data_IF_850689472242
#
_entry.id   IF_850689472242
#
_cell.length_a   1.000
_cell.length_b   1.000
_cell.length_c   1.000
_cell.angle_alpha   90.00
_cell.angle_beta   90.00
_cell.angle_gamma   90.00
#
_symmetry.space_group_name_H-M   'P 1'
#
loop_
_entity.id
_entity.type
_entity.pdbx_description
1 polymer ?
#
# COMPACT_ATOMS: atom_id res chain seq x y z
N UNK A 1 -37.98 -7.09 -11.38
CA UNK A 1 -36.76 -7.34 -11.21
C UNK A 1 -36.28 -6.65 -10.05
N UNK A 2 -35.81 -6.51 -9.02
CA UNK A 2 -35.36 -5.58 -8.67
C UNK A 2 -34.72 -4.28 -8.69
N UNK A 3 -34.97 -2.71 -8.44
CA UNK A 3 -34.29 -1.94 -9.79
C UNK A 3 -32.85 -2.08 -9.47
N UNK A 4 -32.33 -2.28 -8.11
CA UNK A 4 -31.07 -1.95 -8.07
C UNK A 4 -29.82 -3.52 -8.82
N UNK A 5 -30.23 -4.68 -8.68
CA UNK A 5 -29.98 -5.80 -9.54
C UNK A 5 -30.17 -5.47 -10.24
N UNK A 6 -30.91 -5.16 -11.32
CA UNK A 6 -31.04 -4.82 -13.04
C UNK A 6 -30.07 -3.89 -12.92
N UNK A 7 -30.09 -2.56 -12.23
CA UNK A 7 -28.93 -1.61 -12.56
C UNK A 7 -27.71 -2.64 -12.48
N UNK A 8 -26.86 -3.08 -11.46
CA UNK A 8 -26.15 -4.11 -11.51
C UNK A 8 -25.57 -4.95 -12.41
N UNK A 9 -26.60 -5.86 -12.98
CA UNK A 9 -26.62 -6.45 -13.83
C UNK A 9 -26.04 -5.41 -15.49
N UNK A 10 -26.70 -4.31 -15.51
CA UNK A 10 -26.41 -3.60 -16.51
C UNK A 10 -24.70 -3.02 -16.83
N UNK A 11 -24.59 -2.59 -15.26
CA UNK A 11 -23.62 -2.16 -15.14
C UNK A 11 -22.04 -3.31 -15.24
N UNK A 12 -22.70 -4.79 -15.17
CA UNK A 12 -22.02 -5.57 -15.49
C UNK A 12 -21.18 -6.08 -17.01
N UNK A 13 -22.36 -5.82 -17.63
CA UNK A 13 -22.37 -5.89 -19.48
C UNK A 13 -21.79 -4.42 -19.84
N UNK A 14 -21.69 -3.47 -19.07
CA UNK A 14 -20.99 -2.33 -19.40
C UNK A 14 -19.57 -2.44 -20.17
N UNK A 15 -19.13 -1.39 -21.31
CA UNK A 15 -17.57 -1.36 -21.78
C UNK A 15 -16.62 -0.91 -20.62
N UNK A 16 -17.48 0.21 -20.33
CA UNK A 16 -16.27 0.99 -18.89
C UNK A 16 -17.76 1.37 -18.40
N UNK A 17 -16.84 2.02 -17.07
CA UNK A 17 -17.82 2.37 -15.54
C UNK A 17 -16.45 3.43 -15.16
N UNK A 18 -17.54 4.40 -14.82
CA UNK A 18 -17.18 5.48 -13.44
C UNK A 18 -17.16 4.79 -12.41
N UNK A 19 -15.77 4.89 -11.55
CA UNK A 19 -15.74 4.13 -10.17
C UNK A 19 -15.35 5.36 -9.27
N UNK A 20 -15.72 5.71 -8.12
CA UNK A 20 -15.05 6.39 -6.90
C UNK A 20 -14.31 5.30 -6.34
N UNK A 21 -13.01 5.23 -6.26
CA UNK A 21 -12.28 4.58 -4.92
C UNK A 21 -12.20 5.38 -3.72
N UNK A 22 -12.15 4.94 -2.74
CA UNK A 22 -11.81 5.60 -1.58
C UNK A 22 -10.38 4.28 -0.54
N UNK A 23 -10.01 5.81 -0.17
CA UNK A 23 -8.82 5.25 0.71
C UNK A 23 -8.96 5.72 2.10
N UNK A 24 -8.99 5.27 3.32
CA UNK A 24 -9.05 6.17 4.71
C UNK A 24 -7.65 4.98 5.10
N UNK A 25 -6.55 5.54 5.16
CA UNK A 25 -5.51 4.90 5.96
C UNK A 25 -5.30 4.67 7.51
N UNK A 26 -4.55 4.23 8.14
CA UNK A 26 -4.06 4.46 9.37
C UNK A 26 -3.43 5.27 10.26
N UNK A 27 -2.76 6.36 9.34
CA UNK A 27 -2.23 7.76 9.73
C UNK A 27 -3.66 8.39 9.72
N UNK A 28 -4.56 8.35 9.67
CA UNK A 28 -5.92 9.24 9.68
C UNK A 28 -5.39 10.80 9.15
N UNK A 29 -4.55 11.01 8.47
CA UNK A 29 -4.61 12.19 7.78
C UNK A 29 -5.77 12.56 6.51
N UNK A 30 -6.47 12.27 6.19
CA UNK A 30 -7.60 12.54 5.28
C UNK A 30 -7.97 10.78 4.36
N UNK A 31 -9.37 11.50 3.72
CA UNK A 31 -9.59 10.45 2.74
C UNK A 31 -9.28 10.44 1.52
N UNK A 32 -8.04 9.73 0.63
CA UNK A 32 -8.09 10.03 -0.71
C UNK A 32 -9.50 9.27 -1.83
N UNK A 33 -10.03 9.91 -2.36
CA UNK A 33 -11.08 9.96 -3.83
C UNK A 33 -10.81 10.01 -4.97
N UNK A 34 -10.41 8.91 -5.58
CA UNK A 34 -10.23 8.87 -7.03
C UNK A 34 -11.39 8.61 -7.81
N UNK A 35 -11.52 9.48 -8.60
CA UNK A 35 -12.38 9.30 -9.79
C UNK A 35 -11.78 7.98 -11.19
N UNK A 36 -12.13 7.34 -11.24
CA UNK A 36 -11.83 6.53 -12.38
C UNK A 36 -12.06 6.03 -13.51
N UNK A 37 -12.43 5.83 -14.73
CA UNK A 37 -12.71 5.11 -15.98
C UNK A 37 -11.79 3.76 -15.55
N UNK A 38 -12.23 3.19 -15.90
CA UNK A 38 -12.17 1.53 -16.24
C UNK A 38 -12.77 1.03 -17.36
N UNK A 39 -11.99 0.41 -18.04
CA UNK A 39 -12.80 -0.45 -19.13
C UNK A 39 -11.84 -1.81 -18.95
N UNK A 40 -12.96 -3.13 -19.42
CA UNK A 40 -12.02 -4.39 -19.49
C UNK A 40 -12.52 -4.94 -18.21
N UNK A 41 -11.81 -6.01 -17.50
CA UNK A 41 -11.57 -6.46 -16.54
C UNK A 41 -10.14 -7.90 -16.74
N UNK A 42 -9.75 -8.40 -15.74
CA UNK A 42 -8.62 -8.92 -15.44
C UNK A 42 -7.48 -8.32 -15.98
N UNK A 43 -6.80 -9.05 -16.52
CA UNK A 43 -5.55 -8.79 -17.67
C UNK A 43 -5.45 -7.42 -18.55
N UNK A 44 -6.73 -7.26 -18.65
CA UNK A 44 -7.29 -6.59 -20.51
C UNK A 44 -7.89 -5.16 -19.48
N UNK A 45 -7.63 -4.79 -18.41
CA UNK A 45 -8.44 -3.57 -17.57
C UNK A 45 -7.76 -2.92 -18.02
N UNK A 46 -8.10 -1.49 -18.39
CA UNK A 46 -7.86 -0.45 -19.12
C UNK A 46 -7.83 0.61 -17.88
N UNK A 47 -7.46 1.91 -17.13
CA UNK A 47 -7.61 2.28 -16.10
C UNK A 47 -7.13 3.93 -16.72
N UNK A 48 -8.08 4.78 -16.33
CA UNK A 48 -7.52 6.25 -16.68
C UNK A 48 -8.25 7.20 -15.17
N UNK A 49 -7.14 7.77 -14.37
CA UNK A 49 -7.37 8.47 -13.74
C UNK A 49 -8.18 9.76 -13.56
N UNK A 50 -9.00 10.29 -13.57
CA UNK A 50 -9.89 11.15 -14.07
C UNK A 50 -10.03 12.64 -13.27
N UNK A 51 -10.13 12.38 -11.76
CA UNK A 51 -10.01 13.42 -11.09
C UNK A 51 -9.50 12.52 -9.42
N UNK A 52 -8.68 13.48 -8.85
CA UNK A 52 -7.88 12.42 -7.28
C UNK A 52 -7.68 13.98 -6.33
N UNK A 53 -8.72 13.55 -5.08
CA UNK A 53 -8.45 14.60 -4.11
C UNK A 53 -8.36 13.61 -2.52
N UNK A 54 -7.66 14.42 -2.11
CA UNK A 54 -7.48 14.09 -0.57
C UNK A 54 -7.96 14.62 0.40
N UNK A 55 -9.26 14.96 0.75
CA UNK A 55 -9.84 15.67 1.17
C UNK A 55 -9.21 15.67 3.59
N UNK A 56 -8.49 16.16 3.85
CA UNK A 56 -8.21 15.88 5.59
C UNK A 56 -9.02 15.65 6.73
N UNK A 57 -8.95 14.87 7.47
CA UNK A 57 -9.84 14.61 8.21
C UNK A 57 -9.93 15.81 9.16
N UNK A 58 -10.90 16.12 9.77
CA UNK A 58 -11.35 17.18 11.18
C UNK A 58 -10.09 16.72 12.44
N UNK A 59 -9.96 17.21 13.70
CA UNK A 59 -9.56 16.77 14.81
C UNK A 59 -10.56 15.98 15.50
N UNK A 60 -11.99 16.50 15.67
CA UNK A 60 -12.62 15.41 15.93
C UNK A 60 -12.92 14.40 15.12
N UNK A 61 -12.74 13.99 14.26
CA UNK A 61 -12.46 12.94 13.52
C UNK A 61 -11.70 11.85 13.81
N UNK A 62 -10.48 12.67 13.85
CA UNK A 62 -8.82 11.76 14.29
C UNK A 62 -9.02 11.14 15.80
N UNK A 63 -9.75 12.08 16.41
CA UNK A 63 -10.15 11.88 17.92
C UNK A 63 -11.18 10.55 18.10
N UNK A 64 -12.00 10.89 17.71
CA UNK A 64 -13.19 9.92 17.28
C UNK A 64 -12.87 8.25 17.09
N UNK A 65 -12.50 8.21 15.65
CA UNK A 65 -11.15 6.82 15.54
C UNK A 65 -10.29 6.69 16.46
N UNK A 66 -9.60 7.11 16.94
CA UNK A 66 -8.77 7.18 17.70
C UNK A 66 -9.28 6.30 19.22
N UNK A 67 -10.63 6.56 19.37
CA UNK A 67 -10.73 6.05 20.63
C UNK A 67 -10.98 4.63 20.36
N UNK A 68 -11.14 3.83 19.25
CA UNK A 68 -11.09 2.30 18.74
C UNK A 68 -10.29 1.98 17.91
N UNK A 69 -9.43 2.63 17.88
CA UNK A 69 -8.28 2.31 16.87
C UNK A 69 -7.02 1.44 17.71
N UNK A 70 -7.02 0.53 16.91
CA UNK A 70 -5.96 -0.71 17.14
C UNK A 70 -5.82 -1.14 18.97
N UNK A 71 -6.82 -0.81 19.32
CA UNK A 71 -7.44 -1.50 20.77
C UNK A 71 -7.82 -2.31 21.53
N UNK A 72 -7.08 -3.45 22.12
CA UNK A 72 -7.60 -4.34 22.46
C UNK A 72 -8.91 -4.27 23.03
N UNK A 73 -9.18 -3.24 24.03
CA UNK A 73 -10.52 -3.35 25.07
C UNK A 73 -11.41 -1.74 24.49
N UNK A 74 -12.30 -2.12 24.14
CA UNK A 74 -13.14 -0.58 23.43
C UNK A 74 -14.28 -0.71 23.88
N UNK A 75 -14.76 0.85 24.03
CA UNK A 75 -16.64 0.34 24.18
C UNK A 75 -17.37 0.26 22.91
N UNK A 76 -17.94 -0.81 22.74
CA UNK A 76 -18.33 -2.05 21.82
C UNK A 76 -19.63 -1.03 21.55
N UNK A 77 -20.56 0.12 22.16
CA UNK A 77 -21.73 1.24 22.13
C UNK A 77 -20.97 1.59 21.22
N UNK A 78 -19.58 2.65 21.33
CA UNK A 78 -19.25 3.68 20.28
C UNK A 78 -18.59 3.32 19.12
N UNK A 79 -17.96 1.96 19.18
CA UNK A 79 -18.10 1.00 18.00
C UNK A 79 -19.21 1.50 17.11
N UNK A 80 -20.05 0.95 17.43
CA UNK A 80 -21.40 0.51 16.76
C UNK A 80 -22.01 2.31 16.33
N UNK A 81 -22.05 3.16 16.83
CA UNK A 81 -22.28 4.18 16.22
C UNK A 81 -20.85 5.06 15.09
N UNK A 82 -19.92 4.62 15.67
CA UNK A 82 -18.86 5.33 14.60
C UNK A 82 -19.22 4.48 13.18
N UNK A 83 -19.49 3.15 12.98
CA UNK A 83 -19.54 2.71 11.94
C UNK A 83 -20.44 3.40 10.87
N UNK A 84 -21.79 3.41 11.12
CA UNK A 84 -22.61 4.70 10.09
C UNK A 84 -21.50 5.76 9.90
N UNK A 85 -21.54 6.21 11.14
CA UNK A 85 -20.85 7.60 11.16
C UNK A 85 -19.94 8.20 10.40
N UNK A 86 -18.82 7.28 10.09
CA UNK A 86 -17.87 7.15 9.27
C UNK A 86 -18.37 7.20 7.51
N UNK A 87 -18.99 6.52 7.41
CA UNK A 87 -19.84 6.16 6.15
C UNK A 87 -20.47 7.92 5.66
N UNK A 88 -21.27 8.35 6.82
CA UNK A 88 -22.54 9.77 6.43
C UNK A 88 -21.09 10.90 6.42
N UNK A 89 -19.57 10.84 7.18
CA UNK A 89 -18.94 12.21 6.62
C UNK A 89 -18.37 11.84 5.27
N UNK A 90 -18.00 10.55 4.77
CA UNK A 90 -17.57 9.90 3.48
C UNK A 90 -18.22 10.57 2.57
N UNK A 91 -19.59 10.20 2.87
CA UNK A 91 -20.58 10.90 2.09
C UNK A 91 -20.42 12.24 1.62
N UNK A 92 -20.80 13.09 2.77
CA UNK A 92 -20.46 14.68 2.60
C UNK A 92 -19.40 15.17 1.97
N UNK A 93 -17.74 14.12 2.36
CA UNK A 93 -16.66 14.78 1.38
C UNK A 93 -16.38 14.31 -0.06
N UNK A 94 -17.68 13.24 -0.41
CA UNK A 94 -17.85 12.60 -1.92
C UNK A 94 -18.54 13.53 -2.35
N UNK A 95 -19.54 13.67 -1.67
CA UNK A 95 -20.78 14.81 -2.37
C UNK A 95 -20.18 16.25 -2.51
N UNK A 96 -19.37 16.76 -1.96
CA UNK A 96 -18.56 17.90 -1.97
C UNK A 96 -17.55 17.90 -3.11
N UNK A 97 -16.78 16.87 -3.42
CA UNK A 97 -15.81 16.33 -4.50
C UNK A 97 -16.49 16.49 -5.69
N UNK A 98 -17.74 15.86 -5.77
CA UNK A 98 -18.51 15.32 -7.49
C UNK A 98 -19.29 16.93 -7.76
N UNK A 99 -19.63 17.68 -6.73
CA UNK A 99 -20.12 19.02 -6.87
C UNK A 99 -18.83 19.87 -6.92
N UNK A 100 -17.80 20.24 -7.02
CA UNK A 100 -16.25 20.85 -7.01
C UNK A 100 -16.18 20.10 -8.25
N UNK A 101 -16.19 19.38 -8.84
CA UNK A 101 -15.53 18.48 -10.18
C UNK A 101 -16.69 18.29 -10.98
N UNK A 102 -18.17 19.30 -11.24
CA UNK A 102 -19.26 19.51 -11.55
C UNK A 102 -19.47 18.04 -12.16
N UNK A 103 -19.90 16.97 -11.76
CA UNK A 103 -20.22 16.08 -12.08
C UNK A 103 -21.42 15.62 -10.61
N UNK A 104 -22.23 14.49 -11.32
CA UNK A 104 -23.42 14.43 -11.13
C UNK A 104 -23.23 12.77 -10.44
N UNK A 105 -23.76 12.79 -8.95
CA UNK A 105 -23.78 10.77 -8.46
C UNK A 105 -24.47 10.05 -9.49
N UNK A 106 -25.95 10.57 -10.44
CA UNK A 106 -26.04 9.58 -11.70
C UNK A 106 -24.64 9.31 -13.09
N UNK A 107 -23.98 10.24 -12.95
CA UNK A 107 -22.37 9.80 -13.34
C UNK A 107 -21.60 8.62 -13.20
N UNK A 108 -21.52 8.53 -11.95
CA UNK A 108 -20.76 7.53 -11.22
C UNK A 108 -21.62 6.45 -10.88
N UNK A 109 -21.06 5.19 -11.26
CA UNK A 109 -21.43 3.53 -11.68
C UNK A 109 -21.13 3.00 -9.97
N UNK A 110 -20.33 3.19 -9.27
CA UNK A 110 -19.90 3.19 -8.54
C UNK A 110 -19.22 3.27 -7.32
N UNK A 111 -19.30 3.01 -6.31
CA UNK A 111 -18.41 3.63 -5.20
C UNK A 111 -17.52 2.31 -4.56
N UNK A 112 -16.25 2.49 -4.17
CA UNK A 112 -15.34 1.64 -3.83
C UNK A 112 -14.69 1.90 -2.72
N UNK A 113 -14.94 1.54 -1.38
CA UNK A 113 -15.17 1.93 -0.12
C UNK A 113 -14.02 1.03 0.76
N UNK A 114 -12.99 1.57 1.08
CA UNK A 114 -12.02 0.44 1.70
C UNK A 114 -12.96 0.45 3.16
N UNK A 115 -13.20 1.47 3.86
CA UNK A 115 -13.69 1.97 4.90
C UNK A 115 -12.58 2.53 6.13
N UNK A 116 -12.46 2.35 7.49
CA UNK A 116 -11.91 2.95 8.27
C UNK A 116 -11.52 1.55 8.90
N UNK A 117 -9.89 1.09 8.91
CA UNK A 117 -9.07 0.01 9.74
C UNK A 117 -9.12 0.25 10.99
N UNK A 118 -10.36 -0.44 11.73
CA UNK A 118 -10.03 -0.48 13.06
C UNK A 118 -9.04 -1.59 14.29
N UNK A 119 -8.80 -2.59 13.42
CA UNK A 119 -8.28 -3.48 14.47
C UNK A 119 -7.98 -4.88 12.89
N UNK A 120 -6.69 -5.16 12.67
CA UNK A 120 -6.12 -6.13 12.40
C UNK A 120 -5.16 -7.02 13.25
N UNK A 121 -5.99 -8.65 12.94
CA UNK A 121 -5.68 -9.92 14.22
C UNK A 121 -5.29 -11.13 12.96
N UNK A 122 -4.41 -10.94 12.66
CA UNK A 122 -3.97 -12.22 11.95
C UNK A 122 -3.42 -13.17 12.59
N UNK A 123 -3.49 -14.75 12.38
CA UNK A 123 -3.54 -15.84 13.08
C UNK A 123 -1.95 -15.87 13.44
N UNK A 124 -0.70 -15.42 12.57
CA UNK A 124 0.52 -15.26 13.22
C UNK A 124 0.63 -14.37 14.48
N UNK A 125 -0.22 -13.10 14.38
CA UNK A 125 0.06 -12.44 15.48
C UNK A 125 -0.69 -13.20 16.94
N UNK A 126 -2.06 -13.30 16.84
CA UNK A 126 -2.72 -13.54 17.99
C UNK A 126 -2.50 -14.79 18.56
N UNK A 127 -2.23 -15.58 17.72
CA UNK A 127 -1.96 -16.97 17.94
C UNK A 127 -2.60 -17.93 18.94
N UNK A 128 -3.85 -17.78 18.58
CA UNK A 128 -5.41 -18.45 19.50
C UNK A 128 -5.55 -19.30 18.09
N UNK A 129 -5.43 -21.05 18.99
CA UNK A 129 -5.73 -21.70 17.48
C UNK A 129 -7.42 -21.95 16.95
N UNK A 130 -8.35 -21.59 17.99
CA UNK A 130 -9.77 -21.70 17.76
C UNK A 130 -10.02 -20.82 16.47
N UNK A 131 -9.25 -19.42 16.33
CA UNK A 131 -9.27 -18.39 15.08
C UNK A 131 -8.54 -18.23 14.35
N UNK A 132 -9.03 -18.24 13.16
CA UNK A 132 -8.48 -17.77 11.82
C UNK A 132 -7.93 -16.49 11.81
N UNK A 133 -7.77 -16.03 10.65
CA UNK A 133 -7.21 -14.73 10.03
C UNK A 133 -8.55 -13.81 10.25
N UNK A 134 -8.18 -12.25 11.00
CA UNK A 134 -9.65 -11.46 11.67
C UNK A 134 -8.75 -10.13 11.25
N UNK A 135 -10.07 -8.84 10.62
CA UNK A 135 -9.81 -7.88 10.14
C UNK A 135 -10.95 -6.72 10.34
N UNK A 136 -10.94 -5.98 10.89
CA UNK A 136 -12.16 -5.29 11.24
C UNK A 136 -12.05 -3.50 10.37
N UNK A 137 -12.54 -3.17 9.62
CA UNK A 137 -13.14 -2.00 8.58
C UNK A 137 -14.21 -1.51 8.92
N UNK A 138 -14.47 -0.32 9.52
CA UNK A 138 -15.70 0.39 9.46
C UNK A 138 -16.32 1.49 8.78
N UNK A 139 -17.47 1.71 8.66
CA UNK A 139 -17.54 2.43 7.46
C UNK A 139 -18.74 1.63 6.40
N UNK A 140 -19.99 1.69 7.10
CA UNK A 140 -21.14 0.58 6.73
C UNK A 140 -21.49 0.91 4.82
N UNK A 141 -21.32 0.13 4.35
CA UNK A 141 -21.68 0.43 2.55
C UNK A 141 -23.09 0.83 2.48
N UNK A 142 -23.63 0.51 3.07
CA UNK A 142 -25.85 0.87 2.84
C UNK A 142 -25.76 2.45 3.28
N UNK A 143 -24.99 2.56 4.44
CA UNK A 143 -25.15 3.87 4.39
C UNK A 143 -24.46 4.98 3.94
N UNK A 144 -23.38 4.43 2.88
CA UNK A 144 -22.45 5.37 2.02
C UNK A 144 -23.43 5.24 0.68
N UNK A 145 -24.07 3.84 0.66
CA UNK A 145 -24.92 4.05 -0.78
C UNK A 145 -26.36 4.62 -1.21
N UNK A 146 -26.86 4.75 0.12
CA UNK A 146 -28.18 5.46 0.61
C UNK A 146 -27.53 7.13 0.63
N UNK A 147 -26.90 7.70 1.09
CA UNK A 147 -26.40 9.27 1.41
C UNK A 147 -26.09 9.53 0.23
N UNK A 148 -25.19 8.76 -0.71
CA UNK A 148 -24.89 9.39 -2.14
C UNK A 148 -25.64 8.93 -3.19
N UNK A 149 -26.54 7.96 -2.98
CA UNK A 149 -27.49 7.37 -4.18
C UNK A 149 -26.73 6.56 -5.35
N UNK A 150 -25.38 6.24 -4.83
CA UNK A 150 -24.66 5.30 -5.47
C UNK A 150 -24.77 4.20 -5.33
N UNK A 151 -24.50 3.10 -6.26
CA UNK A 151 -24.23 1.39 -5.40
C UNK A 151 -22.70 1.50 -5.12
N UNK A 152 -22.64 1.07 -4.00
CA UNK A 152 -21.15 1.33 -3.13
C UNK A 152 -20.79 -0.53 -2.87
N UNK A 153 -19.43 -0.33 -3.43
CA UNK A 153 -18.89 -1.86 -2.76
C UNK A 153 -18.15 -1.71 -2.00
N UNK A 154 -17.89 -2.39 -0.37
CA UNK A 154 -17.52 -2.33 0.50
C UNK A 154 -16.30 -3.62 1.17
N UNK A 155 -16.11 -3.22 2.42
CA UNK A 155 -15.72 -4.38 2.97
C UNK A 155 -14.87 -5.61 2.37
N UNK A 156 -13.69 -5.32 1.18
CA UNK A 156 -12.97 -5.99 0.58
C UNK A 156 -12.16 -7.16 1.26
N UNK A 157 -12.00 -6.78 2.66
CA UNK A 157 -10.90 -7.89 2.91
C UNK A 157 -11.62 -9.06 3.79
N UNK A 158 -12.66 -9.09 3.96
CA UNK A 158 -13.21 -9.75 4.46
C UNK A 158 -13.62 -11.06 3.62
N UNK A 159 -13.48 -11.00 2.16
CA UNK A 159 -14.11 -12.33 1.14
C UNK A 159 -12.32 -12.67 1.21
N UNK A 160 -11.21 -11.83 0.89
CA UNK A 160 -9.96 -12.65 0.96
C UNK A 160 -9.55 -13.71 2.35
N UNK A 161 -10.12 -13.08 3.42
CA UNK A 161 -10.01 -13.66 4.93
C UNK A 161 -10.84 -14.69 4.68
N UNK A 162 -12.15 -15.14 4.32
CA UNK A 162 -13.02 -15.69 3.90
C UNK A 162 -12.49 -17.39 2.96
N UNK A 163 -11.63 -16.72 1.81
CA UNK A 163 -10.87 -17.39 0.97
C UNK A 163 -9.33 -18.26 1.27
N UNK A 164 -9.26 -17.64 2.78
CA UNK A 164 -8.02 -18.53 3.22
C UNK A 164 -7.03 -17.23 3.34
N UNK A 165 -7.29 -16.05 2.66
CA UNK A 165 -5.82 -15.44 3.11
C UNK A 165 -5.93 -14.53 4.16
N UNK A 166 -4.93 -13.80 4.76
CA UNK A 166 -5.18 -13.20 5.52
C UNK A 166 -5.66 -11.38 5.67
N UNK A 167 -6.32 -10.58 4.39
CA UNK A 167 -7.01 -9.48 4.60
C UNK A 167 -6.04 -8.35 3.95
N UNK A 168 -4.62 -9.23 3.98
CA UNK A 168 -3.72 -8.11 3.73
C UNK A 168 -2.43 -8.49 3.23
N UNK A 169 -1.36 -8.17 2.71
CA UNK A 169 -1.64 -6.97 1.76
C UNK A 169 -2.82 -6.99 0.46
N UNK A 170 -3.27 -6.20 0.09
CA UNK A 170 -4.71 -5.89 -1.01
C UNK A 170 -3.62 -5.29 -2.38
N UNK A 171 -3.23 -4.73 -2.30
CA UNK A 171 -1.91 -3.62 -3.14
C UNK A 171 -1.79 -4.77 -4.35
N UNK A 172 -1.23 -6.32 -4.10
CA UNK A 172 -0.98 -6.97 -5.09
C UNK A 172 -1.68 -6.91 -5.79
N UNK A 173 -3.17 -6.83 -5.79
CA UNK A 173 -4.37 -7.18 -6.85
C UNK A 173 -4.00 -6.06 -7.55
N UNK A 174 -3.99 -5.01 -7.09
CA UNK A 174 -4.13 -3.86 -8.08
C UNK A 174 -2.41 -3.66 -8.86
N UNK A 175 -1.69 -4.39 -8.30
CA UNK A 175 -0.23 -4.17 -8.35
C UNK A 175 -0.23 -5.31 -9.76
N UNK A 176 -1.16 -6.21 -9.70
CA UNK A 176 -0.99 -7.54 -10.50
C UNK A 176 -1.75 -7.07 -12.36
N UNK A 177 -3.07 -6.32 -11.55
CA UNK A 177 -3.88 -5.84 -12.88
C UNK A 177 -3.04 -4.41 -13.82
N UNK A 178 -2.75 -3.77 -13.13
CA UNK A 178 -1.87 -2.23 -13.93
C UNK A 178 -0.75 -2.55 -14.37
N UNK A 179 0.37 -3.42 -13.75
CA UNK A 179 1.16 -3.65 -14.03
C UNK A 179 1.95 -4.88 -14.66
N UNK A 180 1.43 -5.82 -14.54
CA UNK A 180 1.71 -7.18 -15.10
C UNK A 180 1.70 -6.77 -16.65
N UNK A 181 2.85 -8.09 -16.84
CA UNK A 181 2.73 -7.57 -18.08
C UNK A 181 3.73 -9.01 -19.37
N UNK A 182 2.63 -9.45 -19.72
CA UNK A 182 3.16 -11.08 -20.52
C UNK A 182 4.37 -10.58 -21.18
N UNK A 183 5.42 -11.49 -20.73
CA UNK A 183 6.96 -11.59 -21.77
C UNK A 183 7.75 -10.20 -20.74
N UNK A 184 7.33 -9.13 -19.58
CA UNK A 184 7.84 -8.60 -19.13
C UNK A 184 8.05 -8.93 -17.91
N UNK A 185 9.27 -8.77 -17.34
CA UNK A 185 9.46 -9.05 -15.64
C UNK A 185 9.50 -7.66 -14.91
N UNK A 186 9.12 -7.52 -14.18
CA UNK A 186 8.72 -6.18 -13.49
C UNK A 186 8.67 -6.26 -11.90
N UNK A 187 9.64 -4.88 -11.46
CA UNK A 187 9.40 -4.89 -9.83
C UNK A 187 8.62 -3.73 -9.82
N UNK A 188 7.65 -3.90 -8.54
CA UNK A 188 7.36 -2.20 -7.75
C UNK A 188 8.08 -2.17 -6.65
N UNK A 189 8.60 -1.06 -6.62
CA UNK A 189 9.91 -1.09 -5.77
C UNK A 189 9.17 0.29 -5.27
N UNK A 190 8.73 0.28 -3.71
CA UNK A 190 8.64 1.22 -2.99
C UNK A 190 9.57 1.27 -1.63
N UNK A 191 10.14 2.70 -1.94
CA UNK A 191 11.07 3.06 -0.86
C UNK A 191 10.44 4.23 0.48
N UNK A 192 9.83 3.48 1.03
CA UNK A 192 9.18 4.28 2.06
C UNK A 192 10.39 4.41 3.75
N UNK A 193 9.53 3.93 4.80
CA UNK A 193 10.03 3.50 6.06
C UNK A 193 10.86 2.63 6.44
N UNK A 194 9.82 1.85 5.58
CA UNK A 194 10.55 0.49 5.45
C UNK A 194 10.19 -0.05 4.03
N UNK A 195 11.55 -0.59 2.75
CA UNK A 195 11.40 -0.84 1.91
C UNK A 195 10.66 -2.37 1.61
N UNK A 196 10.04 -1.93 0.05
CA UNK A 196 9.15 -3.66 0.21
C UNK A 196 9.17 -3.67 -1.56
N UNK A 197 8.77 -4.71 -2.38
CA UNK A 197 8.67 -4.83 -3.61
C UNK A 197 7.69 -6.05 -3.78
N UNK A 198 7.10 -5.50 -5.07
CA UNK A 198 6.08 -6.60 -5.43
C UNK A 198 7.19 -7.17 -7.03
N UNK A 199 7.35 -8.47 -7.33
CA UNK A 199 8.06 -8.70 -8.48
C UNK A 199 7.04 -9.54 -8.98
N UNK A 200 6.23 -8.59 -10.25
CA UNK A 200 5.41 -9.36 -11.28
C UNK A 200 6.07 -10.08 -12.50
N UNK A 201 6.08 -11.40 -12.42
CA UNK A 201 6.76 -11.90 -13.59
C UNK A 201 5.92 -11.95 -15.02
N UNK A 202 6.86 -11.73 -16.13
CA UNK A 202 6.64 -11.98 -17.47
C UNK A 202 5.72 -13.35 -18.19
N UNK A 203 6.29 -14.54 -17.08
CA UNK A 203 5.98 -15.83 -17.38
C UNK A 203 4.90 -16.06 -16.39
N UNK A 204 4.86 -17.21 -16.13
CA UNK A 204 3.77 -18.23 -15.27
C UNK A 204 4.35 -18.13 -14.06
N UNK A 205 5.51 -17.83 -13.47
CA UNK A 205 6.09 -17.88 -11.94
C UNK A 205 5.20 -17.20 -11.21
N UNK A 206 5.14 -17.81 -9.97
CA UNK A 206 4.24 -17.07 -8.95
C UNK A 206 4.83 -15.51 -8.72
N UNK A 207 4.07 -13.92 -8.28
CA UNK A 207 4.04 -13.09 -7.94
C UNK A 207 4.94 -13.36 -6.32
N UNK A 208 5.37 -11.97 -6.31
CA UNK A 208 6.29 -12.66 -5.04
C UNK A 208 6.29 -11.23 -4.45
N UNK A 209 5.39 -10.77 -3.25
CA UNK A 209 5.69 -9.60 -2.63
C UNK A 209 6.00 -9.63 -0.87
N UNK A 210 6.90 -8.72 -0.78
CA UNK A 210 8.24 -8.53 0.34
C UNK A 210 8.89 -7.55 0.54
N UNK A 211 8.83 -7.52 2.32
CA UNK A 211 9.50 -6.41 2.67
C UNK A 211 11.26 -6.69 2.97
N UNK A 212 11.77 -6.02 2.60
CA UNK A 212 13.55 -5.71 2.37
C UNK A 212 14.19 -5.68 3.39
N UNK A 213 13.88 -4.26 4.13
CA UNK A 213 14.32 -3.83 4.69
C UNK A 213 13.98 -2.54 5.49
N UNK A 214 15.34 -1.87 6.02
CA UNK A 214 14.88 -0.40 6.24
C UNK A 214 15.12 0.41 4.92
N UNK A 215 13.89 1.40 4.60
CA UNK A 215 14.08 2.15 3.30
C UNK A 215 14.74 3.46 4.42
N UNK A 216 13.65 4.82 4.40
CA UNK A 216 14.29 5.93 5.02
C UNK A 216 13.89 6.16 6.67
N UNK A 217 13.42 4.74 7.38
CA UNK A 217 13.16 4.96 8.46
C UNK A 217 14.39 5.16 9.18
N UNK A 218 15.72 4.18 9.13
CA UNK A 218 16.70 4.71 10.14
C UNK A 218 17.49 6.08 10.08
N UNK A 219 17.41 6.85 8.45
CA UNK A 219 18.12 7.99 8.15
C UNK A 219 17.28 9.30 8.92
N UNK A 220 16.24 8.81 8.59
CA UNK A 220 14.79 9.66 9.33
C UNK A 220 14.75 9.86 10.69
N UNK A 221 14.95 9.00 11.57
CA UNK A 221 15.31 8.64 13.15
C UNK A 221 16.38 9.43 13.53
N UNK A 222 17.66 9.37 12.61
CA UNK A 222 19.08 9.95 12.55
C UNK A 222 19.32 11.13 12.37
N UNK A 223 18.50 11.33 11.33
CA UNK A 223 18.36 13.58 11.55
C UNK A 223 17.82 13.76 12.38
N UNK A 224 16.58 13.29 12.86
CA UNK A 224 15.52 13.99 13.81
C UNK A 224 16.89 14.18 15.31
N UNK A 225 17.30 13.16 15.34
CA UNK A 225 18.03 13.07 17.10
C UNK A 225 18.94 13.91 16.68
N UNK A 226 19.55 14.05 15.78
CA UNK A 226 21.10 14.60 15.47
C UNK A 226 20.91 16.54 14.81
N UNK A 227 19.85 16.40 14.03
CA UNK A 227 19.57 18.04 13.87
C UNK A 227 17.79 18.26 14.03
N UNK A 228 17.71 18.58 15.19
CA UNK A 228 16.21 18.66 15.83
C UNK A 228 15.67 19.98 15.10
N UNK A 229 14.33 19.37 14.40
CA UNK A 229 13.49 20.25 13.45
C UNK A 229 13.43 19.86 12.21
N UNK A 230 14.58 19.01 11.83
CA UNK A 230 14.79 18.49 9.93
C UNK A 230 13.97 16.94 10.65
N UNK A 231 13.24 16.64 9.50
CA UNK A 231 12.50 15.12 9.44
C UNK A 231 13.26 14.59 8.38
N UNK A 232 14.23 14.45 7.33
CA UNK A 232 14.71 13.93 6.78
C UNK A 232 16.44 14.43 5.78
N UNK A 233 17.08 13.54 5.47
CA UNK A 233 18.28 14.19 4.95
C UNK A 233 18.20 15.11 3.66
N UNK A 234 17.90 15.84 3.18
CA UNK A 234 17.12 16.32 2.01
C UNK A 234 18.61 16.43 1.67
N UNK A 235 18.28 16.27 -0.48
CA UNK A 235 19.17 15.80 -1.34
C UNK A 235 20.54 14.81 -0.69
N UNK A 236 20.55 14.25 0.55
CA UNK A 236 21.44 13.22 1.07
C UNK A 236 22.76 14.60 1.21
N UNK A 237 22.65 15.32 1.63
CA UNK A 237 23.29 16.13 2.11
C UNK A 237 24.55 16.01 3.23
N UNK A 238 23.75 15.55 4.35
CA UNK A 238 24.47 14.88 5.00
C UNK A 238 25.77 13.56 4.60
N UNK A 239 24.52 12.60 4.13
CA UNK A 239 25.67 11.59 3.75
C UNK A 239 26.41 11.24 2.71
N UNK A 240 26.24 12.81 1.81
CA UNK A 240 27.18 12.93 0.67
C UNK A 240 28.44 13.18 1.67
N UNK A 241 28.36 14.54 1.79
CA UNK A 241 29.81 14.66 3.43
C UNK A 241 30.45 13.38 4.35
N UNK A 242 30.01 12.23 4.32
CA UNK A 242 30.31 11.37 5.01
C UNK A 242 31.16 10.25 4.04
N UNK A 243 31.83 9.30 4.83
CA UNK A 243 32.65 8.30 4.12
C UNK A 243 31.94 7.17 4.70
N UNK A 244 31.29 5.98 3.96
CA UNK A 244 30.64 4.49 4.23
C UNK A 244 32.12 3.52 5.05
N UNK A 245 31.45 3.60 6.36
CA UNK A 245 32.39 2.68 7.30
C UNK A 245 32.02 1.21 7.30
N UNK A 246 32.75 0.59 6.68
CA UNK A 246 32.77 -0.78 6.22
C UNK A 246 32.16 -1.80 7.86
N UNK A 247 33.06 -1.57 9.01
CA UNK A 247 32.99 -2.17 9.90
C UNK A 247 31.12 -2.07 10.32
N UNK A 248 30.88 -1.11 10.47
CA UNK A 248 29.31 -0.88 10.80
C UNK A 248 28.16 -0.96 9.70
N UNK A 249 28.87 -0.88 8.71
CA UNK A 249 27.92 -1.71 7.02
C UNK A 249 27.93 -3.14 7.95
N UNK A 250 28.98 -3.71 8.27
CA UNK A 250 29.22 -5.21 8.24
C UNK A 250 28.08 -5.72 9.35
N UNK A 251 28.24 -4.80 10.40
CA UNK A 251 27.62 -5.31 11.36
C UNK A 251 25.62 -4.74 12.03
N UNK A 252 25.29 -3.80 10.41
CA UNK A 252 24.11 -3.68 10.39
C UNK A 252 23.26 -4.27 9.80
N UNK A 253 24.63 -5.57 9.22
CA UNK A 253 23.61 -6.80 7.81
C UNK A 253 23.73 -7.73 8.81
N UNK A 254 23.90 -7.98 9.93
CA UNK A 254 23.82 -9.27 10.71
C UNK A 254 22.47 -10.26 11.04
N UNK A 255 21.66 -9.09 10.88
CA UNK A 255 20.50 -9.44 11.88
C UNK A 255 19.57 -10.99 10.91
N UNK A 256 19.14 -11.43 11.65
CA UNK A 256 18.44 -12.34 11.37
C UNK A 256 16.94 -12.64 10.37
N UNK A 257 16.80 -11.44 10.30
CA UNK A 257 16.02 -11.14 9.55
C UNK A 257 16.65 -10.96 7.95
N UNK A 258 17.61 -10.79 7.83
CA UNK A 258 18.03 -10.47 6.37
C UNK A 258 18.31 -12.11 5.77
N UNK A 259 18.34 -13.43 6.91
CA UNK A 259 18.77 -14.62 6.58
C UNK A 259 17.29 -15.35 6.02
N UNK A 260 16.38 -14.26 6.48
CA UNK A 260 15.01 -15.47 6.32
C UNK A 260 14.58 -15.39 4.71
N UNK A 261 13.90 -16.42 4.02
CA UNK A 261 13.41 -16.52 2.87
C UNK A 261 12.36 -15.72 2.81
N UNK A 262 12.04 -15.34 1.20
CA UNK A 262 11.05 -14.71 0.93
C UNK A 262 9.82 -15.67 1.19
N UNK A 263 8.60 -14.59 1.12
CA UNK A 263 8.21 -13.75 1.59
C UNK A 263 8.55 -13.55 3.08
N UNK A 264 8.83 -11.81 3.56
CA UNK A 264 9.39 -11.91 4.69
C UNK A 264 8.25 -10.63 4.97
N UNK A 265 8.32 -10.22 6.27
CA UNK A 265 7.93 -9.30 6.69
C UNK A 265 8.31 -8.31 8.16
N UNK A 266 9.19 -6.71 8.08
CA UNK A 266 8.99 -6.23 9.17
C UNK A 266 8.85 -4.83 9.39
N UNK A 267 9.20 -4.21 10.24
CA UNK A 267 8.48 -2.58 10.59
C UNK A 267 9.97 -1.90 11.28
N UNK A 268 9.38 -0.25 11.14
CA UNK A 268 10.48 0.36 12.02
C UNK A 268 10.67 -0.32 13.88
N UNK A 269 9.75 -1.35 14.15
CA UNK A 269 9.98 -1.77 15.29
C UNK A 269 11.02 -2.39 15.69
N UNK A 270 11.81 -3.02 14.29
CA UNK A 270 12.80 -3.70 14.67
C UNK A 270 14.08 -2.70 13.81
N UNK A 271 14.19 -2.08 13.14
CA UNK A 271 14.65 -0.86 12.25
C UNK A 271 14.45 0.31 13.12
N UNK A 272 15.28 0.50 13.90
CA UNK A 272 15.31 1.84 14.53
C UNK A 272 16.54 2.33 15.65
N UNK A 273 16.79 3.58 16.47
CA UNK A 273 17.92 4.42 16.69
C UNK A 273 18.95 3.07 17.75
N UNK A 274 17.54 2.41 18.40
CA UNK A 274 18.19 0.97 19.21
C UNK A 274 19.09 -0.01 18.38
N UNK A 275 18.68 -0.11 17.40
CA UNK A 275 19.27 -1.44 16.14
C UNK A 275 20.18 -0.62 15.81
N UNK A 276 20.69 0.64 15.12
CA UNK A 276 21.72 1.34 14.89
C UNK A 276 22.79 1.69 16.23
N UNK A 277 22.40 2.16 17.29
CA UNK A 277 23.13 1.52 18.51
C UNK A 277 23.90 0.97 18.62
N UNK A 278 23.82 -0.45 18.69
CA UNK A 278 23.58 -2.21 19.02
C UNK A 278 24.61 -2.50 17.81
N UNK A 279 24.56 -1.49 16.66
CA UNK A 279 25.41 -2.09 15.37
C UNK A 279 26.84 -0.91 15.32
N UNK A 280 26.61 0.00 16.11
CA UNK A 280 27.56 0.98 16.62
C UNK A 280 28.29 0.04 17.71
N UNK A 281 28.08 0.05 18.81
CA UNK A 281 28.86 -0.91 19.60
C UNK A 281 29.37 -1.86 19.41
N UNK A 282 29.01 -3.37 18.55
CA UNK A 282 29.36 -4.29 18.13
C UNK A 282 30.32 -4.45 17.00
N UNK A 283 30.38 -2.98 16.33
CA UNK A 283 31.60 -2.87 15.74
C UNK A 283 32.36 -1.75 16.08
N UNK A 284 32.42 -1.11 17.00
CA UNK A 284 34.06 -0.33 18.01
C UNK A 284 33.54 1.05 17.12
N UNK A 285 32.43 1.36 16.73
CA UNK A 285 32.33 2.57 15.91
C UNK A 285 31.35 3.49 16.49
N UNK A 286 31.15 3.42 17.61
CA UNK A 286 30.43 5.03 18.35
C UNK A 286 30.81 6.31 18.20
N UNK A 287 32.08 6.30 17.64
CA UNK A 287 32.39 7.57 17.69
C UNK A 287 32.65 8.30 16.49
N UNK A 288 31.99 7.58 15.23
CA UNK A 288 31.78 8.11 14.08
C UNK A 288 30.94 9.22 14.09
N UNK A 289 31.52 10.09 13.37
CA UNK A 289 31.10 11.18 12.72
C UNK A 289 29.25 10.84 12.38
N UNK A 290 28.53 12.52 12.52
CA UNK A 290 27.16 12.11 11.73
C UNK A 290 27.42 12.08 10.80
N UNK A 291 28.02 12.26 9.86
CA UNK A 291 27.78 11.92 8.10
C UNK A 291 28.60 10.77 7.93
N UNK A 292 29.53 10.11 8.41
CA UNK A 292 29.72 9.19 8.36
C UNK A 292 29.10 8.20 8.66
N UNK A 293 28.31 8.16 9.82
CA UNK A 293 27.19 7.57 9.99
C UNK A 293 26.12 7.19 8.98
N UNK A 294 25.81 8.82 8.79
CA UNK A 294 24.50 8.62 7.74
C UNK A 294 25.09 7.87 6.20
N UNK A 295 25.90 8.54 5.76
CA UNK A 295 26.38 7.98 4.57
C UNK A 295 26.36 6.44 4.39
N UNK A 296 26.79 5.57 6.14
CA UNK A 296 26.63 4.30 6.10
C UNK A 296 25.21 3.69 6.29
N UNK A 297 24.53 4.39 6.57
CA UNK A 297 23.20 3.84 7.25
C UNK A 297 22.13 3.85 5.66
N UNK A 298 22.47 5.18 4.58
CA UNK A 298 22.31 5.17 3.29
C UNK A 298 22.43 3.88 2.57
N UNK A 299 23.90 3.72 2.48
CA UNK A 299 24.49 2.74 2.13
C UNK A 299 23.90 1.38 2.73
N UNK A 300 23.40 1.11 3.95
CA UNK A 300 22.66 -0.04 4.41
C UNK A 300 21.58 -0.30 3.89
N UNK A 301 20.72 0.84 3.73
CA UNK A 301 19.09 0.65 3.05
C UNK A 301 19.67 0.15 1.91
N UNK A 302 20.10 0.80 0.67
CA UNK A 302 20.80 0.88 -0.57
C UNK A 302 21.31 -0.85 -1.11
N UNK A 303 22.11 -1.78 -0.25
CA UNK A 303 22.81 -2.52 -0.33
C UNK A 303 21.61 -3.87 0.13
N UNK A 304 20.81 -3.62 0.97
CA UNK A 304 19.50 -4.50 1.08
C UNK A 304 18.40 -4.50 0.14
N UNK A 305 18.20 -3.72 -0.52
CA UNK A 305 17.10 -3.48 -1.78
C UNK A 305 17.91 -4.02 -2.83
N UNK A 306 19.44 -4.28 -2.67
CA UNK A 306 19.92 -4.60 -4.30
C UNK A 306 19.99 -5.99 -3.62
N UNK A 307 20.69 -6.48 -2.88
CA UNK A 307 20.80 -7.88 -2.13
C UNK A 307 19.11 -8.85 -2.53
N UNK A 308 18.32 -8.28 -2.06
CA UNK A 308 16.57 -8.36 -1.95
C UNK A 308 16.60 -9.06 -3.63
N UNK A 309 16.49 -7.83 -4.33
CA UNK A 309 16.17 -7.56 -5.71
C UNK A 309 17.29 -8.64 -6.70
N UNK A 310 18.22 -8.80 -6.18
CA UNK A 310 19.32 -10.35 -6.90
C UNK A 310 19.12 -11.40 -6.32
N UNK A 311 18.84 -11.50 -5.01
CA UNK A 311 18.27 -12.62 -4.74
C UNK A 311 16.74 -13.34 -5.54
N UNK A 312 15.51 -12.31 -5.27
CA UNK A 312 14.51 -12.77 -6.42
C UNK A 312 15.19 -13.32 -8.02
N UNK A 313 15.79 -12.31 -7.90
CA UNK A 313 16.35 -12.38 -10.23
C UNK A 313 16.52 -13.41 -10.51
N UNK A 314 17.45 -13.80 -9.29
CA UNK A 314 18.53 -14.63 -10.17
C UNK A 314 19.42 -14.28 -11.40
N UNK A 315 18.76 -14.87 -12.32
CA UNK A 315 19.56 -15.34 -13.34
C UNK A 315 18.74 -14.06 -14.80
N UNK A 316 17.74 -13.55 -14.20
CA UNK A 316 16.92 -12.34 -14.92
C UNK A 316 17.74 -11.22 -15.35
N UNK A 317 17.63 -11.45 -16.35
CA UNK A 317 17.88 -9.40 -17.05
C UNK A 317 16.95 -8.98 -17.72
N UNK A 318 17.29 -7.80 -18.27
CA UNK A 318 15.50 -6.75 -18.57
C UNK A 318 14.63 -6.66 -18.10
N UNK A 319 15.38 -6.14 -16.06
CA UNK A 319 14.21 -6.02 -15.58
C UNK A 319 13.54 -4.63 -15.64
N UNK A 320 12.07 -3.97 -15.39
CA UNK A 320 12.07 -2.87 -15.25
C UNK A 320 11.46 -3.02 -13.89
N UNK A 321 12.36 -1.84 -13.63
CA UNK A 321 11.72 -1.28 -11.90
C UNK A 321 11.22 -0.51 -11.74
N UNK A 322 9.87 0.08 -10.88
CA UNK A 322 8.68 1.12 -11.08
C UNK A 322 9.13 1.63 -9.82
N UNK A 323 9.78 2.89 -9.48
CA UNK A 323 9.87 2.92 -8.31
C UNK A 323 9.15 4.54 -7.22
N UNK A 324 8.54 3.84 -6.29
CA UNK A 324 7.61 4.73 -5.78
C UNK A 324 8.08 4.84 -4.17
N UNK A 325 7.79 5.63 -3.16
CA UNK A 325 7.90 6.30 -1.94
C UNK A 325 8.66 7.60 -1.61
N UNK A 326 9.07 8.09 -0.90
CA UNK A 326 9.88 9.67 -0.38
C UNK A 326 11.60 8.53 -0.81
N UNK A 327 12.31 7.70 -0.60
CA UNK A 327 13.40 7.45 -0.38
C UNK A 327 13.79 7.66 -2.55
N UNK A 328 12.57 7.55 -3.22
CA UNK A 328 13.12 7.88 -4.75
C UNK A 328 13.87 9.58 -4.93
N UNK A 329 13.65 10.63 -3.92
CA UNK A 329 13.96 11.56 -4.00
C UNK A 329 15.68 11.58 -2.90
N UNK A 330 15.87 10.67 -2.27
CA UNK A 330 17.25 10.48 -2.04
C UNK A 330 18.51 9.82 -2.78
N UNK A 331 19.21 10.84 -3.53
CA UNK A 331 19.83 11.04 -4.77
C UNK A 331 21.05 9.70 -4.54
N UNK A 332 21.40 9.69 -3.77
CA UNK A 332 22.52 8.76 -3.26
C UNK A 332 22.16 7.66 -2.85
N UNK A 333 21.23 7.58 -2.15
CA UNK A 333 20.36 6.14 -2.90
C UNK A 333 19.84 5.21 -4.21
N UNK A 334 19.20 6.06 -4.44
CA UNK A 334 18.89 5.65 -6.00
C UNK A 334 20.11 5.46 -6.73
N UNK A 335 21.39 6.35 -6.83
CA UNK A 335 22.41 6.37 -7.68
C UNK A 335 23.14 4.93 -7.59
N UNK A 336 23.37 4.81 -5.83
CA UNK A 336 23.49 2.86 -5.65
C UNK A 336 22.77 2.01 -6.21
N UNK A 337 21.95 1.83 -6.11
CA UNK A 337 20.64 1.14 -6.79
C UNK A 337 20.87 0.75 -8.02
N UNK A 338 21.30 2.01 -8.50
CA UNK A 338 21.39 1.95 -10.53
C UNK A 338 22.86 1.58 -10.33
N UNK A 339 23.77 1.89 -10.16
CA UNK A 339 25.62 1.06 -10.01
C UNK A 339 25.07 -0.33 -9.89
N UNK A 340 24.43 -0.89 -8.97
CA UNK A 340 24.58 -2.39 -8.49
C UNK A 340 23.10 -3.14 -9.25
N UNK A 341 22.60 -2.78 -9.86
CA UNK A 341 21.50 -3.37 -10.56
C UNK A 341 21.30 -2.79 -12.04
N UNK A 342 22.64 -3.02 -12.81
CA UNK A 342 23.30 -2.73 -14.20
C UNK A 342 22.18 -2.96 -15.20
N UNK A 343 21.28 -4.29 -15.40
CA UNK A 343 20.35 -5.10 -15.86
C UNK A 343 18.64 -4.53 -15.73
N UNK A 344 18.92 -3.35 -14.47
CA UNK A 344 17.85 -2.71 -13.84
C UNK A 344 17.27 -1.94 -14.79
N UNK A 345 16.17 -1.45 -15.87
CA UNK A 345 16.01 0.14 -16.23
C UNK A 345 15.07 0.87 -15.23
N UNK A 346 15.29 1.43 -14.02
CA UNK A 346 14.22 2.20 -13.29
C UNK A 346 13.55 3.49 -14.18
N UNK A 347 12.42 3.32 -13.84
CA UNK A 347 10.78 4.01 -14.39
C UNK A 347 10.26 4.46 -12.93
N UNK A 348 9.60 5.88 -12.84
CA UNK A 348 8.62 6.13 -12.07
C UNK A 348 7.60 5.76 -12.30
N UNK A 349 6.75 5.32 -11.18
CA UNK A 349 5.28 4.73 -10.87
C UNK A 349 4.56 6.02 -12.01
N UNK A 350 5.05 6.86 -11.44
CA UNK A 350 4.20 7.87 -12.53
C UNK A 350 4.14 7.98 -13.89
N UNK A 351 5.10 7.46 -15.30
CA UNK A 351 5.08 6.82 -15.92
C UNK A 351 4.33 6.14 -16.72
N UNK A 352 3.41 5.40 -15.90
CA UNK A 352 2.36 4.10 -16.03
C UNK A 352 1.21 4.75 -16.08
N UNK A 353 1.23 6.14 -16.45
CA UNK A 353 -0.45 7.23 -15.81
C UNK A 353 -0.58 6.83 -14.42
N UNK A 354 -0.39 5.99 -13.56
CA UNK A 354 -0.77 6.17 -11.86
C UNK A 354 -0.04 7.15 -10.88
N UNK A 355 -0.84 8.00 -10.62
CA UNK A 355 -0.17 8.79 -9.90
C UNK A 355 -0.34 8.28 -8.55
N UNK A 356 0.93 8.13 -7.41
CA UNK A 356 1.20 7.68 -6.62
C UNK A 356 0.37 8.08 -5.59
N UNK A 357 0.15 9.07 -5.33
CA UNK A 357 -0.82 9.53 -4.11
C UNK A 357 -2.16 8.77 -4.10
N UNK A 358 -2.68 8.77 -5.31
CA UNK A 358 -3.87 7.99 -6.18
C UNK A 358 -4.31 6.46 -5.71
N UNK A 359 -3.05 5.75 -5.53
CA UNK A 359 -2.70 4.94 -5.89
C UNK A 359 -3.26 3.66 -5.20
N UNK A 360 -3.56 3.70 -3.84
CA UNK A 360 -4.35 3.04 -3.10
C UNK A 360 -6.01 3.03 -2.87
N UNK A 361 -6.71 4.61 -3.33
CA UNK A 361 -7.65 4.40 -3.65
C UNK A 361 -8.33 4.31 -5.67
N UNK A 362 -7.72 3.83 -5.97
CA UNK A 362 -7.59 3.86 -7.33
C UNK A 362 -7.37 2.08 -7.35
N UNK A 363 -6.49 1.43 -6.49
CA UNK A 363 -6.69 -0.29 -5.99
C UNK A 363 -8.48 -0.25 -5.81
N UNK A 364 -8.71 0.47 -4.70
CA UNK A 364 -10.35 -0.30 -4.31
C UNK A 364 -11.33 0.07 -5.88
N UNK A 365 -11.51 1.42 -6.60
CA UNK A 365 -11.92 1.17 -8.05
C UNK A 365 -11.49 0.02 -8.83
N UNK A 366 -10.35 -0.99 -9.01
CA UNK A 366 -10.01 -1.69 -9.21
C UNK A 366 -10.80 -3.11 -9.01
N UNK A 367 -10.97 -3.16 -7.68
CA UNK A 367 -11.51 -4.16 -6.79
C UNK A 367 -12.60 -4.27 -7.15
N UNK A 368 -13.38 -2.87 -7.07
CA UNK A 368 -15.00 -3.28 -7.32
C UNK A 368 -15.15 -3.16 -8.49
N UNK A 369 -14.11 -2.95 -9.72
CA UNK A 369 -14.62 -3.52 -11.13
C UNK A 369 -14.32 -4.70 -11.18
N UNK A 370 -13.57 -5.35 -10.96
CA UNK A 370 -13.40 -6.77 -10.85
C UNK A 370 -14.50 -7.74 -9.80
N UNK A 371 -15.25 -6.90 -9.01
CA UNK A 371 -16.06 -7.44 -8.21
C UNK A 371 -17.35 -7.64 -9.16
N UNK A 372 -17.35 -6.94 -10.34
CA UNK A 372 -18.76 -6.50 -10.99
C UNK A 372 -18.60 -7.51 -12.26
N UNK A 373 -17.50 -7.37 -13.02
CA UNK A 373 -17.50 -7.79 -13.89
C UNK A 373 -16.44 -8.68 -14.65
N UNK A 374 -15.60 -9.25 -13.68
CA UNK A 374 -14.60 -10.24 -14.12
C UNK A 374 -15.29 -11.60 -13.80
N UNK A 375 -14.64 -12.85 -14.18
CA UNK A 375 -14.60 -14.05 -14.10
C UNK A 375 -13.60 -14.35 -12.85
N UNK A 376 -13.79 -15.25 -12.10
CA UNK A 376 -12.68 -15.04 -10.40
C UNK A 376 -11.31 -15.93 -11.55
N UNK A 377 -11.57 -16.57 -12.49
CA UNK A 377 -10.34 -17.35 -13.30
C UNK A 377 -9.44 -15.61 -13.97
N UNK A 378 -10.03 -14.81 -13.98
CA UNK A 378 -9.54 -13.50 -14.64
C UNK A 378 -8.49 -12.48 -13.53
N UNK A 379 -8.93 -12.97 -12.28
CA UNK A 379 -8.20 -12.09 -11.10
C UNK A 379 -6.98 -13.26 -10.34
N UNK A 380 -6.78 -14.51 -10.80
CA UNK A 380 -5.62 -15.67 -10.36
C UNK A 380 -4.23 -14.99 -10.68
N UNK A 381 -4.11 -14.69 -9.42
CA UNK A 381 -2.58 -14.09 -8.72
C UNK A 381 -2.36 -15.55 -8.70
N UNK A 382 -0.96 -16.03 -9.48
CA UNK A 382 -0.10 -17.31 -8.74
C UNK A 382 0.83 -16.98 -7.59
N UNK A 383 0.20 -16.81 -6.55
CA UNK A 383 0.99 -16.48 -5.20
C UNK A 383 1.02 -16.90 -4.32
N UNK A 384 1.63 -17.56 -3.10
CA UNK A 384 1.23 -18.77 -2.18
C UNK A 384 0.37 -17.47 -0.87
N UNK A 385 -0.75 -17.69 -0.48
CA UNK A 385 -1.30 -17.12 0.79
C UNK A 385 -2.38 -16.13 0.14
N UNK A 386 -2.36 -15.66 -1.15
CA UNK A 386 -2.74 -14.60 -1.95
C UNK A 386 -4.16 -15.78 -2.60
N UNK A 387 -5.76 -15.37 -2.17
CA UNK A 387 -6.77 -16.31 -2.78
C UNK A 387 -7.02 -15.38 -4.07
N UNK A 388 -7.56 -16.45 -5.08
CA UNK A 388 -8.05 -15.70 -6.21
C UNK A 388 -9.54 -15.48 -5.87
N UNK A 389 -10.15 -14.54 -5.42
CA UNK A 389 -11.62 -14.18 -5.30
C UNK A 389 -11.74 -12.52 -5.94
N UNK A 390 -12.86 -12.54 -6.55
CA UNK A 390 -13.55 -11.30 -6.44
C UNK A 390 -14.47 -10.85 -5.58
N UNK A 391 -13.49 -9.78 -4.78
CA UNK A 391 -13.54 -8.85 -3.31
C UNK A 391 -14.84 -8.00 -3.26
N UNK A 392 -15.28 -7.88 -1.94
CA UNK A 392 -16.65 -7.24 -1.70
C UNK A 392 -17.80 -7.48 -1.08
N UNK A 393 -18.78 -6.50 -0.63
CA UNK A 393 -19.80 -6.90 -0.20
C UNK A 393 -20.51 -5.92 -1.02
N UNK A 394 -21.93 -6.04 -1.65
CA UNK A 394 -22.68 -5.21 -2.51
C UNK A 394 -23.43 -4.44 -1.79
N UNK A 395 -23.98 -2.96 -1.50
CA UNK A 395 -24.61 -2.18 -0.96
C UNK A 395 -25.66 -1.49 -2.04
N UNK A 396 -26.80 -1.45 -1.89
CA UNK A 396 -27.92 -0.32 -2.98
C UNK A 396 -28.11 0.94 -2.65
N UNK A 397 -28.57 1.60 -3.16
CA UNK A 397 -29.16 3.21 -2.90
C UNK A 397 -30.63 2.65 -2.61
N UNK A 398 -30.94 3.33 -1.91
CA UNK A 398 -32.74 3.35 -1.77
C UNK A 398 -33.54 3.41 -2.88
#
# INVERSE_FOLDING_TARGET
>A
MNPGIQKLYNLAGKPGRIIIGLMSGTSLDGLDIALCKIEGCGQNTKMELLKFETISYTDDFKNEVRNVFSKKQIDLEKLCLLNPWISLQHAGMINDCLQKWNIKNSEVDLIASHGQTIYHAPQRLHQQQKFGNATLQIGDGDHLAVATGIITISDFRQKNIAAGGEGAPLAVYGDHILFSKKGEDRILLNIGGIANFTFLPGGDENILCTDVGPGNTLMDAYMQEKFPGTSFDHESLVAKAGTVNENLLAALKEDDFFKQNFPKTTGPELFNLHYLQQAKQKSDTVSLSTEDTMATINRFSADMIVIAIKDCLKDKTEIKIFSSGGGIHNPLLMQHLQEHLPGCTFLSTAETGVNPDAKEAVLFALLANECVCSDVSAVEIKSPGIPAVAMGKISFPA
#
